data_IF_306530658357
#
_entry.id   IF_306530658357
#
_cell.length_a   1.000
_cell.length_b   1.000
_cell.length_c   1.000
_cell.angle_alpha   90.00
_cell.angle_beta   90.00
_cell.angle_gamma   90.00
#
_symmetry.space_group_name_H-M   'P 1'
#
loop_
_entity.id
_entity.type
_entity.pdbx_description
1 polymer ?
#
# COMPACT_ATOMS: atom_id res chain seq x y z
N UNK A 1 -12.23 -21.80 -8.46
CA UNK A 1 -10.57 -21.20 -7.59
C UNK A 1 -9.58 -21.87 -8.44
N UNK A 2 -9.07 -21.09 -9.58
CA UNK A 2 -7.81 -21.79 -10.40
C UNK A 2 -6.48 -21.22 -9.27
N UNK A 3 -6.11 -22.56 -8.66
CA UNK A 3 -4.80 -22.44 -8.54
C UNK A 3 -3.95 -22.17 -9.56
N UNK A 4 -3.58 -20.84 -10.06
CA UNK A 4 -2.09 -20.49 -10.57
C UNK A 4 -0.72 -21.49 -9.62
N UNK A 5 -0.68 -22.77 -10.31
CA UNK A 5 0.68 -23.46 -9.27
C UNK A 5 1.86 -22.31 -10.16
N UNK A 6 3.17 -22.05 -9.28
CA UNK A 6 3.99 -21.37 -9.62
C UNK A 6 4.58 -22.53 -10.82
N UNK A 7 4.78 -22.48 -11.91
CA UNK A 7 5.06 -22.85 -13.17
C UNK A 7 6.69 -22.65 -13.22
N UNK A 8 7.62 -23.72 -12.60
CA UNK A 8 8.95 -22.95 -13.17
C UNK A 8 9.13 -22.68 -14.45
N UNK A 9 9.62 -21.08 -14.10
CA UNK A 9 9.43 -20.20 -15.58
C UNK A 9 10.78 -20.74 -16.51
N UNK A 10 10.07 -21.68 -17.48
CA UNK A 10 10.61 -22.44 -18.79
C UNK A 10 11.83 -21.24 -19.42
N UNK A 11 13.24 -20.96 -19.04
CA UNK A 11 14.13 -20.39 -19.47
C UNK A 11 14.11 -20.45 -20.69
N UNK A 12 13.72 -21.35 -21.39
CA UNK A 12 14.12 -21.73 -22.93
C UNK A 12 12.64 -20.61 -24.08
N UNK A 13 12.18 -20.19 -23.24
CA UNK A 13 10.83 -19.54 -24.07
C UNK A 13 11.74 -18.39 -24.39
N UNK A 14 11.53 -18.01 -25.52
CA UNK A 14 11.63 -16.87 -25.91
C UNK A 14 10.16 -15.62 -25.59
N UNK A 15 10.43 -14.58 -24.79
CA UNK A 15 9.37 -13.88 -24.72
C UNK A 15 9.35 -12.53 -25.79
N UNK A 16 8.03 -12.39 -25.82
CA UNK A 16 7.80 -11.33 -26.80
C UNK A 16 7.97 -9.85 -26.20
N UNK A 17 7.48 -10.09 -24.65
CA UNK A 17 7.68 -8.66 -23.63
C UNK A 17 7.57 -8.75 -22.26
N UNK A 18 8.30 -8.59 -21.69
CA UNK A 18 8.59 -8.58 -20.16
C UNK A 18 7.61 -7.10 -19.53
N UNK A 19 6.43 -7.18 -18.61
CA UNK A 19 5.86 -6.16 -18.11
C UNK A 19 6.44 -6.26 -16.40
N UNK A 20 6.45 -5.27 -16.30
CA UNK A 20 7.12 -5.00 -14.35
C UNK A 20 5.48 -4.53 -14.27
N UNK A 21 4.89 -4.47 -13.05
CA UNK A 21 4.24 -4.17 -12.27
C UNK A 21 4.39 -4.01 -10.57
N UNK A 22 2.99 -3.26 -10.30
CA UNK A 22 2.83 -3.80 -8.70
C UNK A 22 1.78 -4.75 -8.51
N UNK A 23 2.70 -6.07 -7.10
CA UNK A 23 1.46 -7.12 -7.14
C UNK A 23 0.42 -6.19 -6.58
N UNK A 24 -1.16 -6.97 -6.59
CA UNK A 24 -1.49 -6.72 -5.98
C UNK A 24 -2.05 -7.43 -4.44
N UNK A 25 -2.66 -7.04 -3.64
CA UNK A 25 -2.84 -7.28 -2.34
C UNK A 25 -3.10 -9.02 -2.41
N UNK A 26 -4.19 -9.29 -3.38
CA UNK A 26 -5.07 -10.73 -3.40
C UNK A 26 -3.56 -11.56 -4.31
N UNK A 27 -2.61 -10.84 -5.24
CA UNK A 27 -1.63 -11.97 -5.74
C UNK A 27 -0.69 -12.23 -4.75
N UNK A 28 -0.46 -11.05 -3.62
CA UNK A 28 0.45 -11.21 -2.72
C UNK A 28 0.18 -12.64 -1.80
N UNK A 29 -1.34 -12.64 -1.08
CA UNK A 29 -1.99 -13.41 -0.30
C UNK A 29 -2.33 -14.98 -1.21
N UNK A 30 -2.76 -14.69 -2.18
CA UNK A 30 -2.06 -16.06 -3.10
C UNK A 30 -0.74 -17.09 -3.11
N UNK A 31 0.35 -16.30 -3.16
CA UNK A 31 1.65 -16.29 -3.05
C UNK A 31 2.22 -16.93 -1.77
N UNK A 32 1.70 -16.30 -0.66
CA UNK A 32 1.89 -16.28 0.33
C UNK A 32 1.78 -17.98 1.40
N UNK A 33 2.54 -18.56 2.13
CA UNK A 33 2.63 -19.38 2.63
C UNK A 33 2.23 -19.17 4.63
N UNK A 34 1.43 -17.74 4.81
CA UNK A 34 1.36 -17.50 5.68
C UNK A 34 1.42 -16.08 6.55
N UNK A 35 0.38 -15.56 7.89
CA UNK A 35 1.40 -14.37 7.33
C UNK A 35 1.89 -14.52 9.36
N UNK A 36 3.06 -13.48 9.29
CA UNK A 36 4.23 -13.14 10.04
C UNK A 36 3.07 -12.28 11.51
N UNK A 37 3.24 -12.72 12.04
CA UNK A 37 2.35 -11.74 13.70
C UNK A 37 3.33 -11.35 14.74
N UNK A 38 4.72 -11.57 14.44
CA UNK A 38 5.24 -10.98 15.12
C UNK A 38 6.93 -10.58 14.54
N UNK A 39 7.49 -9.95 15.69
CA UNK A 39 9.01 -8.68 14.74
C UNK A 39 9.63 -9.88 14.87
N UNK A 40 10.07 -10.32 16.09
CA UNK A 40 10.91 -11.31 16.43
C UNK A 40 11.16 -12.20 15.13
N UNK A 41 13.00 -12.27 15.15
CA UNK A 41 13.75 -13.60 14.25
C UNK A 41 14.16 -14.67 14.66
N UNK A 42 14.92 -14.58 15.82
CA UNK A 42 15.49 -15.96 16.39
C UNK A 42 15.53 -15.35 18.14
N UNK A 43 15.30 -16.71 18.33
CA UNK A 43 15.54 -17.12 19.94
C UNK A 43 17.05 -16.85 20.38
N UNK A 44 17.40 -15.86 21.23
CA UNK A 44 18.53 -15.29 21.41
C UNK A 44 19.55 -16.27 22.39
N UNK A 45 18.94 -17.95 22.43
CA UNK A 45 19.04 -18.96 23.90
C UNK A 45 19.63 -20.11 22.88
N UNK A 46 18.46 -20.31 21.79
CA UNK A 46 18.47 -21.57 21.20
C UNK A 46 18.97 -21.33 19.38
N UNK A 47 18.86 -19.83 19.26
CA UNK A 47 19.48 -19.34 17.79
C UNK A 47 18.76 -19.79 16.81
N UNK A 48 17.12 -20.71 17.07
CA UNK A 48 15.96 -21.13 15.71
C UNK A 48 15.11 -19.74 15.98
N UNK A 49 14.67 -19.47 15.19
CA UNK A 49 13.61 -18.94 13.98
C UNK A 49 12.41 -18.95 15.11
N UNK A 50 12.38 -18.43 15.94
CA UNK A 50 10.67 -17.45 16.57
C UNK A 50 9.25 -18.14 15.20
N UNK A 51 8.66 -18.81 16.45
CA UNK A 51 6.88 -19.06 15.40
C UNK A 51 6.33 -18.08 15.38
N UNK A 52 6.15 -17.58 14.15
CA UNK A 52 5.06 -16.68 13.63
C UNK A 52 6.14 -15.52 13.42
N UNK A 53 7.33 -15.35 13.55
CA UNK A 53 7.75 -14.29 13.23
C UNK A 53 8.14 -13.95 11.51
N UNK A 54 9.20 -13.38 11.77
CA UNK A 54 10.01 -12.93 10.24
C UNK A 54 10.85 -14.00 9.68
N UNK A 55 11.25 -15.34 10.43
CA UNK A 55 12.31 -16.18 10.41
C UNK A 55 11.25 -17.58 10.41
N UNK A 56 10.09 -17.51 10.87
CA UNK A 56 9.33 -18.42 11.23
C UNK A 56 9.73 -19.90 10.00
N UNK A 57 9.87 -21.18 10.61
CA UNK A 57 9.84 -22.36 9.99
C UNK A 57 8.90 -23.12 9.16
N UNK A 58 7.21 -22.70 10.22
CA UNK A 58 6.14 -23.17 9.59
C UNK A 58 6.01 -22.09 8.44
N UNK A 59 5.86 -20.66 8.18
CA UNK A 59 6.11 -20.20 7.18
C UNK A 59 7.18 -20.69 5.81
N UNK A 60 8.44 -19.87 6.05
CA UNK A 60 9.16 -19.75 5.34
C UNK A 60 10.09 -21.54 5.28
N UNK A 61 9.54 -22.58 5.54
CA UNK A 61 10.15 -24.03 6.00
C UNK A 61 11.29 -23.84 6.53
N UNK A 62 12.04 -25.24 6.71
CA UNK A 62 13.06 -25.75 8.17
C UNK A 62 14.54 -24.68 7.55
N UNK A 63 15.37 -24.64 8.53
CA UNK A 63 16.58 -24.24 8.26
C UNK A 63 17.98 -25.47 8.11
N UNK A 64 17.04 -26.52 8.50
CA UNK A 64 18.29 -27.79 8.32
C UNK A 64 17.58 -28.80 7.14
N UNK A 65 18.05 -29.27 6.34
CA UNK A 65 17.46 -30.47 5.23
C UNK A 65 16.23 -31.48 6.17
N UNK A 66 15.65 -31.38 5.40
CA UNK A 66 14.60 -32.58 6.04
C UNK A 66 14.80 -32.39 7.36
N UNK A 67 15.10 -31.37 8.07
CA UNK A 67 14.35 -31.94 9.60
C UNK A 67 13.59 -30.15 10.21
N UNK A 68 12.14 -30.87 11.03
CA UNK A 68 11.19 -30.41 11.58
C UNK A 68 11.84 -29.06 12.62
N UNK A 69 11.24 -28.11 13.24
CA UNK A 69 11.40 -27.17 14.09
C UNK A 69 11.90 -27.86 15.43
N UNK A 70 11.23 -28.71 15.90
CA UNK A 70 11.10 -29.44 17.16
C UNK A 70 12.11 -30.79 17.50
N UNK A 71 12.56 -31.08 16.01
CA UNK A 71 13.36 -31.97 15.83
C UNK A 71 12.54 -33.76 15.66
N UNK A 72 11.51 -33.48 15.72
CA UNK A 72 10.56 -35.10 15.78
C UNK A 72 10.81 -35.88 14.59
N UNK A 73 11.05 -35.03 13.25
CA UNK A 73 11.14 -35.89 12.03
C UNK A 73 12.48 -35.18 11.42
N UNK A 74 13.11 -36.58 11.37
CA UNK A 74 14.67 -36.04 11.14
C UNK A 74 15.04 -37.14 9.87
N UNK A 75 15.55 -36.99 8.93
CA UNK A 75 15.85 -37.03 7.48
C UNK A 75 14.84 -37.16 6.52
N UNK A 76 15.41 -37.98 5.40
CA UNK A 76 14.39 -37.63 4.08
C UNK A 76 13.36 -38.69 3.53
N UNK A 77 13.05 -39.35 4.60
CA UNK A 77 12.42 -40.68 4.69
C UNK A 77 11.28 -39.88 5.03
N UNK A 78 11.08 -38.79 6.01
CA UNK A 78 9.75 -37.74 6.07
C UNK A 78 9.62 -37.01 5.37
N UNK A 79 10.07 -36.65 4.12
CA UNK A 79 10.16 -35.50 2.98
C UNK A 79 8.28 -35.39 2.85
N UNK A 80 8.31 -34.18 2.55
CA UNK A 80 6.72 -33.66 2.74
C UNK A 80 5.67 -33.97 3.54
N UNK A 81 6.14 -34.78 4.97
CA UNK A 81 4.98 -34.42 5.81
C UNK A 81 5.19 -33.37 6.38
N UNK A 82 4.15 -32.40 7.15
CA UNK A 82 3.92 -31.85 7.70
C UNK A 82 4.22 -32.20 9.19
N UNK A 83 4.68 -31.74 10.11
CA UNK A 83 4.67 -32.12 11.73
C UNK A 83 4.12 -31.56 12.37
N UNK A 84 3.01 -32.66 13.00
CA UNK A 84 1.82 -32.19 13.68
C UNK A 84 1.85 -31.90 15.00
N UNK A 85 3.25 -31.58 15.29
CA UNK A 85 3.84 -30.93 16.71
C UNK A 85 4.23 -29.54 16.86
N UNK A 86 5.02 -29.07 15.44
CA UNK A 86 4.98 -27.50 15.09
C UNK A 86 4.75 -27.18 13.81
N UNK A 87 4.34 -27.76 12.81
CA UNK A 87 3.76 -27.48 11.68
C UNK A 87 4.73 -27.03 10.65
N UNK A 88 5.98 -27.49 10.68
CA UNK A 88 7.36 -27.15 9.68
C UNK A 88 7.14 -28.66 9.04
N UNK A 89 6.79 -28.42 7.22
CA UNK A 89 7.36 -29.12 6.28
C UNK A 89 8.46 -29.93 6.62
N UNK A 90 8.53 -31.24 6.23
CA UNK A 90 10.19 -31.83 6.21
C UNK A 90 10.56 -31.63 4.87
N UNK A 91 11.14 -30.63 4.38
CA UNK A 91 11.60 -30.68 3.26
C UNK A 91 13.25 -29.50 3.05
N UNK A 92 13.90 -29.37 1.68
CA UNK A 92 14.69 -28.79 1.86
C UNK A 92 15.50 -27.46 2.50
N UNK A 93 16.04 -26.76 3.28
CA UNK A 93 16.28 -25.76 3.30
C UNK A 93 16.29 -24.71 2.36
N UNK A 94 16.45 -24.91 1.12
CA UNK A 94 16.49 -23.94 -0.05
C UNK A 94 15.05 -23.46 -0.54
N UNK A 95 13.71 -23.70 0.29
CA UNK A 95 12.49 -23.42 -0.16
C UNK A 95 12.86 -22.23 0.93
N UNK A 96 13.50 -21.80 1.37
CA UNK A 96 13.22 -20.37 2.41
C UNK A 96 13.41 -19.90 1.32
N UNK A 97 14.02 -19.82 0.71
CA UNK A 97 14.36 -19.08 -0.40
C UNK A 97 13.33 -18.40 -1.65
N UNK A 98 12.55 -19.34 -1.62
CA UNK A 98 11.32 -19.57 -3.07
C UNK A 98 10.39 -19.01 -2.13
N UNK A 99 9.52 -19.38 -0.56
CA UNK A 99 8.71 -19.20 -0.30
C UNK A 99 8.74 -17.80 0.23
N UNK A 100 7.20 -17.51 0.20
CA UNK A 100 6.68 -15.87 0.62
C UNK A 100 5.86 -15.58 2.07
N UNK A 101 6.00 -15.15 2.49
CA UNK A 101 5.08 -14.71 3.79
C UNK A 101 4.53 -13.20 3.53
N UNK A 102 3.54 -12.51 4.06
CA UNK A 102 3.14 -11.44 4.26
C UNK A 102 2.80 -10.86 5.81
N UNK A 103 2.62 -9.52 5.84
CA UNK A 103 2.22 -9.16 6.86
C UNK A 103 0.98 -8.20 6.51
N UNK A 104 0.10 -8.30 7.64
CA UNK A 104 -1.42 -7.47 7.10
C UNK A 104 -1.05 -6.26 7.92
N UNK A 105 -1.42 -5.02 7.16
CA UNK A 105 -1.16 -3.70 7.53
C UNK A 105 -2.69 -3.23 8.36
N UNK A 106 -2.41 -2.95 9.74
CA UNK A 106 -3.51 -2.12 10.40
C UNK A 106 -3.73 -0.89 9.77
N UNK A 107 -3.26 -0.06 8.67
CA UNK A 107 -4.09 1.13 8.40
C UNK A 107 -3.22 1.02 6.75
N UNK A 108 -4.10 1.46 5.66
CA UNK A 108 -3.52 1.70 4.38
C UNK A 108 -1.78 2.75 4.60
N UNK A 109 -0.93 2.08 3.66
CA UNK A 109 -0.04 3.22 3.55
C UNK A 109 0.43 3.58 2.31
N UNK A 110 0.81 4.72 2.21
CA UNK A 110 1.44 5.10 0.78
C UNK A 110 2.54 4.50 0.08
N UNK A 111 2.37 3.82 -1.12
CA UNK A 111 3.59 3.25 -1.82
C UNK A 111 4.59 4.20 -1.92
N UNK A 112 5.64 4.04 -1.74
CA UNK A 112 7.11 5.14 -1.85
C UNK A 112 6.90 5.23 -3.22
N UNK A 113 7.42 4.55 -4.41
CA UNK A 113 7.02 4.88 -5.81
C UNK A 113 6.23 6.02 -6.47
N UNK A 114 4.58 6.20 -5.56
CA UNK A 114 4.67 7.29 -6.05
C UNK A 114 4.57 8.90 -5.54
N UNK A 115 5.16 8.61 -4.26
CA UNK A 115 5.89 9.90 -3.14
C UNK A 115 6.37 10.85 -3.58
N UNK A 116 7.97 9.68 -3.79
CA UNK A 116 9.18 10.20 -3.58
C UNK A 116 9.99 9.77 -5.07
N UNK A 117 9.07 9.81 -6.08
CA UNK A 117 9.56 9.95 -7.56
C UNK A 117 9.90 11.01 -7.72
N UNK A 118 10.36 11.42 -8.47
CA UNK A 118 10.86 12.86 -9.41
C UNK A 118 10.82 12.73 -11.05
N UNK A 119 9.73 13.69 -11.12
CA UNK A 119 8.54 14.26 -10.10
C UNK A 119 8.00 13.40 -9.37
N UNK A 120 7.07 13.81 -8.07
CA UNK A 120 5.87 13.16 -7.61
C UNK A 120 4.86 13.26 -7.99
N UNK A 121 4.63 12.09 -8.19
CA UNK A 121 3.17 11.75 -9.17
C UNK A 121 1.80 12.06 -8.15
N UNK A 122 1.92 11.73 -6.72
CA UNK A 122 0.57 11.85 -5.93
C UNK A 122 0.86 13.72 -5.39
N UNK A 123 1.87 14.58 -5.87
CA UNK A 123 1.86 15.67 -5.51
C UNK A 123 1.50 16.55 -7.11
N UNK A 124 1.83 15.79 -8.11
CA UNK A 124 1.05 16.26 -9.37
C UNK A 124 -0.17 16.18 -9.63
N UNK A 125 -0.93 14.82 -8.93
CA UNK A 125 -2.46 15.00 -9.32
C UNK A 125 -3.18 15.51 -8.55
N UNK A 126 -3.03 15.79 -6.95
CA UNK A 126 -3.66 16.17 -6.02
C UNK A 126 -3.28 17.81 -5.86
N UNK A 127 -1.93 18.34 -6.34
CA UNK A 127 -1.91 19.70 -6.38
C UNK A 127 -0.86 20.72 -5.35
N UNK A 128 -0.70 19.37 -4.50
CA UNK A 128 -0.65 19.64 -3.01
C UNK A 128 1.21 19.12 -3.15
N UNK A 129 2.66 20.56 -2.26
CA UNK A 129 3.76 20.03 -2.44
C UNK A 129 4.05 18.92 -1.89
N UNK A 130 5.22 18.21 -2.33
CA UNK A 130 5.57 17.16 -1.18
C UNK A 130 5.62 16.78 0.20
N UNK A 131 6.07 18.18 0.14
CA UNK A 131 6.43 18.47 2.19
C UNK A 131 4.94 18.59 2.90
N UNK A 132 3.87 18.92 2.43
CA UNK A 132 2.55 18.98 2.48
C UNK A 132 2.11 17.69 2.67
N UNK A 133 2.29 16.80 1.66
CA UNK A 133 1.84 15.31 1.56
C UNK A 133 2.98 14.23 2.40
N UNK A 134 3.94 14.85 2.63
CA UNK A 134 4.88 14.45 3.45
C UNK A 134 4.41 14.43 4.94
N UNK A 135 3.64 15.48 5.48
CA UNK A 135 3.13 16.16 6.66
C UNK A 135 1.67 14.96 6.94
N UNK A 136 0.80 15.13 5.89
CA UNK A 136 -0.33 14.25 6.45
C UNK A 136 0.22 12.99 6.24
N UNK A 137 1.05 12.32 5.39
CA UNK A 137 1.14 10.72 5.20
C UNK A 137 1.75 10.17 6.82
N UNK A 138 3.05 10.96 7.03
CA UNK A 138 4.03 10.98 8.76
C UNK A 138 2.79 11.38 10.04
N UNK A 139 1.71 11.72 9.83
CA UNK A 139 0.45 11.64 10.54
C UNK A 139 0.89 13.24 11.31
N UNK A 140 1.43 14.19 10.79
CA UNK A 140 1.95 15.94 11.27
C UNK A 140 0.66 16.72 11.48
N UNK A 141 -0.08 16.33 10.32
CA UNK A 141 -1.37 17.29 9.91
C UNK A 141 -2.68 16.53 9.34
N UNK A 142 -3.75 17.04 9.76
CA UNK A 142 -4.87 16.44 8.88
C UNK A 142 -5.12 17.20 7.62
N UNK A 143 -5.86 16.81 6.57
CA UNK A 143 -6.26 17.47 5.87
C UNK A 143 -7.60 17.01 5.71
N UNK A 144 -8.25 18.21 4.84
CA UNK A 144 -9.72 18.34 4.97
C UNK A 144 -10.52 17.69 3.62
N UNK A 145 -11.17 16.77 3.67
CA UNK A 145 -11.64 16.09 2.61
C UNK A 145 -12.84 16.64 1.95
N UNK A 146 -13.77 16.74 2.97
CA UNK A 146 -15.07 17.66 2.75
C UNK A 146 -15.33 18.73 3.98
N UNK A 147 -15.10 19.94 3.46
CA UNK A 147 -15.58 21.26 3.95
C UNK A 147 -16.57 21.25 4.70
N UNK A 148 -17.90 20.74 4.21
CA UNK A 148 -19.15 20.97 4.82
C UNK A 148 -19.22 22.32 5.19
N UNK A 149 -19.95 23.01 5.83
CA UNK A 149 -20.21 24.45 6.28
C UNK A 149 -18.94 24.73 6.94
N UNK A 150 -18.17 24.33 7.12
CA UNK A 150 -16.96 24.95 8.37
C UNK A 150 -16.27 25.85 7.33
N UNK A 151 -16.52 26.21 6.41
CA UNK A 151 -15.95 27.30 5.63
C UNK A 151 -14.18 27.32 4.72
N UNK A 152 -13.99 26.11 5.08
CA UNK A 152 -12.59 26.13 5.03
C UNK A 152 -12.74 25.40 2.94
N UNK A 153 -12.12 25.17 3.23
CA UNK A 153 -11.32 24.31 1.62
C UNK A 153 -10.74 23.18 1.84
N UNK A 154 -11.58 22.66 0.50
CA UNK A 154 -10.97 21.14 0.12
C UNK A 154 -9.53 21.01 0.07
N UNK A 155 -8.62 19.96 0.81
CA UNK A 155 -6.95 20.11 0.55
C UNK A 155 -6.67 20.82 0.88
N UNK A 156 -7.11 21.31 2.33
CA UNK A 156 -6.68 22.13 3.36
C UNK A 156 -5.91 21.83 4.15
N UNK A 157 -4.89 21.98 4.89
CA UNK A 157 -4.04 21.71 5.77
C UNK A 157 -4.69 22.26 7.42
N UNK A 158 -5.09 21.48 8.26
CA UNK A 158 -5.01 22.00 9.48
C UNK A 158 -4.01 21.21 10.52
N UNK A 159 -4.08 22.32 11.47
CA UNK A 159 -2.97 21.57 12.61
C UNK A 159 -4.40 20.43 13.74
N UNK A 160 -3.62 20.47 14.57
CA UNK A 160 -4.42 19.25 15.64
C UNK A 160 -5.36 20.02 16.18
N UNK A 161 -5.32 21.49 17.11
CA UNK A 161 -5.98 22.12 17.62
C UNK A 161 -6.71 22.72 16.71
N UNK A 162 -7.27 23.36 15.39
CA UNK A 162 -7.76 23.31 14.26
C UNK A 162 -8.87 22.37 14.09
N UNK A 163 -8.12 21.40 13.81
CA UNK A 163 -8.98 19.81 13.85
C UNK A 163 -9.78 19.71 14.68
N UNK A 164 -9.74 19.58 15.59
CA UNK A 164 -10.55 19.29 17.19
C UNK A 164 -11.80 20.67 17.25
N UNK A 165 -11.30 21.65 17.52
CA UNK A 165 -12.48 22.87 17.13
C UNK A 165 -13.33 22.56 16.02
N UNK A 166 -13.03 22.23 14.54
CA UNK A 166 -13.93 22.14 13.54
C UNK A 166 -14.99 20.48 13.80
N UNK A 167 -14.12 20.22 14.51
CA UNK A 167 -14.88 18.47 14.39
C UNK A 167 -15.94 18.62 15.83
N UNK A 168 -15.78 19.14 16.57
CA UNK A 168 -16.49 19.84 17.56
C UNK A 168 -17.64 20.87 16.97
N UNK A 169 -17.56 21.25 16.36
CA UNK A 169 -18.70 22.42 15.81
C UNK A 169 -19.40 21.50 14.93
N UNK A 170 -18.72 21.35 13.62
CA UNK A 170 -19.10 20.54 12.23
C UNK A 170 -18.73 18.89 12.24
N UNK A 171 -18.14 18.40 13.22
CA UNK A 171 -18.16 17.34 13.04
C UNK A 171 -18.94 15.83 13.18
N UNK A 172 -19.53 15.45 12.58
CA UNK A 172 -20.26 14.19 12.81
C UNK A 172 -19.88 13.07 13.40
N UNK A 173 -19.90 12.59 14.74
CA UNK A 173 -19.40 11.34 14.41
C UNK A 173 -19.96 10.08 13.78
N UNK A 174 -19.23 9.45 13.30
CA UNK A 174 -19.59 7.98 12.66
C UNK A 174 -20.52 7.63 11.91
N UNK A 175 -21.03 8.60 10.66
CA UNK A 175 -22.39 8.61 9.98
C UNK A 175 -21.80 7.30 8.96
N UNK A 176 -22.85 6.52 8.74
CA UNK A 176 -23.23 5.21 8.04
C UNK A 176 -22.40 5.95 6.73
N UNK A 177 -22.62 4.92 5.97
CA UNK A 177 -21.84 5.19 4.34
C UNK A 177 -22.86 6.07 3.72
N UNK A 178 -24.43 5.55 3.83
CA UNK A 178 -25.61 6.62 3.49
C UNK A 178 -25.95 7.64 3.87
N UNK A 179 -25.15 8.43 5.04
CA UNK A 179 -25.38 9.34 5.55
C UNK A 179 -24.09 10.13 4.84
N UNK A 180 -23.31 9.73 4.26
CA UNK A 180 -22.19 10.53 3.61
C UNK A 180 -22.37 11.38 2.33
N UNK A 181 -23.66 11.21 1.69
CA UNK A 181 -24.13 11.87 0.95
C UNK A 181 -24.61 13.24 1.21
N UNK A 182 -25.02 13.70 2.75
CA UNK A 182 -25.04 15.03 2.75
C UNK A 182 -24.01 16.08 2.55
N UNK A 183 -24.15 16.66 1.93
CA UNK A 183 -22.79 17.98 1.73
C UNK A 183 -22.52 18.50 2.63
N UNK A 184 -23.35 18.29 4.09
CA UNK A 184 -23.62 19.20 5.43
C UNK A 184 -21.93 18.88 6.05
N UNK A 185 -21.63 17.89 5.99
CA UNK A 185 -21.08 17.48 7.79
C UNK A 185 -19.05 17.59 6.81
N UNK A 186 -18.82 18.15 7.79
CA UNK A 186 -16.84 18.22 7.82
C UNK A 186 -16.51 17.14 8.18
N UNK A 187 -15.35 16.74 7.19
CA UNK A 187 -14.22 15.57 7.67
C UNK A 187 -12.80 16.07 6.82
N UNK A 188 -12.17 15.35 7.97
CA UNK A 188 -10.70 15.32 7.75
C UNK A 188 -10.14 14.62 8.06
N UNK A 189 -8.70 14.13 7.54
CA UNK A 189 -7.93 12.79 8.35
C UNK A 189 -6.91 12.94 7.40
N UNK A 190 -5.78 12.18 8.22
CA UNK A 190 -4.83 12.32 7.98
C UNK A 190 -4.00 10.70 7.19
N UNK A 191 -2.90 10.67 7.22
CA UNK A 191 -2.17 9.08 6.47
C UNK A 191 -2.31 9.03 5.50
N UNK A 192 -2.23 7.89 5.36
CA UNK A 192 -2.68 6.91 4.01
C UNK A 192 -3.74 6.77 3.77
N UNK A 193 -4.99 6.57 4.82
CA UNK A 193 -6.51 7.09 4.42
C UNK A 193 -6.73 8.19 3.73
N UNK A 194 -6.40 9.07 4.04
CA UNK A 194 -6.45 10.78 4.00
C UNK A 194 -5.99 10.13 1.91
N UNK A 195 -4.97 10.31 1.57
CA UNK A 195 -4.41 10.08 0.21
C UNK A 195 -5.48 8.88 -0.43
N UNK A 196 -5.90 7.91 -0.01
CA UNK A 196 -6.81 7.18 -0.62
C UNK A 196 -8.01 7.77 -0.55
N UNK A 197 -8.91 8.63 -0.05
CA UNK A 197 -10.18 9.34 0.12
C UNK A 197 -9.82 10.29 -1.27
N UNK A 198 -8.63 11.53 -0.88
CA UNK A 198 -8.28 12.61 -1.86
C UNK A 198 -7.94 11.76 -3.73
N UNK A 199 -7.36 10.83 -3.40
CA UNK A 199 -7.37 10.38 -4.69
C UNK A 199 -8.43 9.72 -5.25
N UNK A 200 -9.62 9.23 -4.75
CA UNK A 200 -10.73 8.72 -4.68
C UNK A 200 -11.94 9.45 -5.45
N UNK A 201 -11.82 10.94 -5.05
CA UNK A 201 -12.13 12.05 -5.39
C UNK A 201 -11.57 12.84 -6.66
N UNK A 202 -10.44 12.42 -6.77
CA UNK A 202 -10.17 12.93 -8.36
C UNK A 202 -10.86 12.47 -9.50
N UNK A 203 -11.38 13.63 -10.13
CA UNK A 203 -12.00 13.55 -11.59
C UNK A 203 -10.95 13.89 -12.25
N UNK A 204 -10.45 12.94 -13.15
CA UNK A 204 -8.69 12.63 -14.05
C UNK A 204 -9.61 13.46 -15.09
N UNK A 205 -10.83 13.50 -16.08
CA UNK A 205 -11.41 13.97 -17.09
C UNK A 205 -10.99 15.59 -16.64
N UNK A 206 -12.23 15.73 -15.48
CA UNK A 206 -12.45 17.18 -15.20
C UNK A 206 -10.68 18.27 -15.20
N UNK A 207 -10.04 17.14 -14.03
CA UNK A 207 -8.55 17.83 -14.00
C UNK A 207 -7.84 17.79 -15.43
N UNK A 208 -7.75 17.06 -16.22
CA UNK A 208 -7.41 17.28 -17.78
C UNK A 208 -7.53 18.03 -18.24
N UNK A 209 -9.03 18.89 -18.53
CA UNK A 209 -10.03 19.47 -18.59
C UNK A 209 -9.51 21.19 -17.94
N UNK A 210 -9.48 21.13 -16.96
CA UNK A 210 -8.83 21.97 -16.15
C UNK A 210 -7.48 22.60 -16.38
N UNK A 211 -6.66 21.73 -16.63
CA UNK A 211 -5.30 21.70 -16.86
C UNK A 211 -4.91 22.16 -18.22
N UNK A 212 -5.93 21.87 -19.10
CA UNK A 212 -5.55 22.69 -20.56
C UNK A 212 -6.35 23.94 -20.72
N UNK A 213 -7.20 24.57 -20.10
CA UNK A 213 -7.44 25.58 -19.61
C UNK A 213 -6.62 26.40 -19.13
N UNK A 214 -6.04 26.20 -18.07
CA UNK A 214 -4.56 26.90 -17.94
C UNK A 214 -3.46 27.03 -18.68
N UNK A 215 -3.21 26.19 -19.60
CA UNK A 215 -2.22 25.80 -20.12
C UNK A 215 -2.30 27.33 -21.33
N UNK A 216 -3.52 27.10 -21.88
CA UNK A 216 -3.95 27.97 -23.00
C UNK A 216 -4.35 29.00 -22.36
N UNK A 217 -4.74 29.93 -21.10
CA UNK A 217 -5.26 31.27 -20.71
C UNK A 217 -3.91 31.70 -19.73
N UNK A 218 -3.02 31.17 -19.23
CA UNK A 218 -2.00 31.21 -18.36
C UNK A 218 -1.05 32.07 -19.17
N UNK A 219 -0.74 33.41 -18.29
CA UNK A 219 0.58 34.26 -19.41
C UNK A 219 1.79 33.92 -18.52
N UNK A 220 1.70 32.88 -17.62
CA UNK A 220 2.74 32.97 -16.73
C UNK A 220 3.83 31.89 -17.69
N UNK A 221 4.75 31.65 -17.71
CA UNK A 221 5.67 30.71 -18.59
C UNK A 221 5.99 29.48 -17.26
N UNK A 222 5.88 29.90 -16.06
CA UNK A 222 6.28 28.96 -15.09
C UNK A 222 5.15 28.26 -14.99
N UNK A 223 4.08 28.94 -14.61
CA UNK A 223 2.33 28.25 -14.40
C UNK A 223 2.03 26.73 -15.19
N UNK A 224 2.67 27.63 -16.70
CA UNK A 224 2.08 26.60 -18.05
C UNK A 224 3.49 25.57 -18.17
N UNK A 225 4.23 25.52 -17.20
CA UNK A 225 5.14 24.55 -17.74
C UNK A 225 4.88 23.46 -16.32
N UNK A 226 4.46 24.04 -15.35
CA UNK A 226 4.21 23.13 -14.27
C UNK A 226 2.70 21.97 -14.93
N UNK A 227 1.58 22.91 -14.73
CA UNK A 227 0.27 22.34 -15.69
C UNK A 227 0.57 21.40 -16.95
N UNK A 228 1.28 21.18 -18.05
CA UNK A 228 2.18 20.73 -18.97
C UNK A 228 2.82 19.76 -18.00
N UNK A 229 3.72 19.33 -17.08
CA UNK A 229 3.46 18.61 -16.71
C UNK A 229 2.71 17.71 -15.89
N UNK A 230 2.16 18.32 -14.66
CA UNK A 230 1.02 17.85 -14.24
C UNK A 230 0.14 16.70 -15.09
N UNK A 231 -0.41 17.41 -16.53
CA UNK A 231 -0.90 16.74 -17.44
C UNK A 231 -0.39 15.61 -18.24
N UNK A 232 0.80 15.52 -18.22
CA UNK A 232 1.31 14.36 -18.65
C UNK A 232 1.12 13.40 -17.52
N UNK A 233 1.56 13.88 -16.28
CA UNK A 233 0.94 12.43 -15.08
C UNK A 233 0.09 12.10 -15.45
N UNK A 234 -1.20 13.17 -15.28
CA UNK A 234 -2.85 12.51 -15.12
C UNK A 234 -3.21 11.85 -16.14
N UNK A 235 -3.22 12.50 -17.85
CA UNK A 235 -2.60 11.20 -18.67
C UNK A 235 -2.37 10.43 -18.76
N UNK A 236 -1.26 9.54 -17.98
CA UNK A 236 -0.59 8.18 -18.03
C UNK A 236 -1.98 7.29 -16.45
N UNK A 237 -2.99 8.26 -16.00
CA UNK A 237 -3.60 7.50 -15.30
C UNK A 237 -4.82 7.28 -16.20
N UNK A 238 -5.44 7.72 -16.85
CA UNK A 238 -6.42 7.75 -17.60
C UNK A 238 -6.57 6.25 -18.33
N UNK A 239 -7.29 5.67 -18.90
CA UNK A 239 -7.52 4.29 -19.47
C UNK A 239 -7.26 4.87 -20.84
N UNK A 240 -6.26 4.18 -21.42
CA UNK A 240 -6.03 4.04 -22.99
C UNK A 240 -7.39 3.58 -23.84
N UNK A 241 -8.24 4.82 -24.17
CA UNK A 241 -9.43 4.47 -24.74
C UNK A 241 -8.81 3.66 -26.40
#
# INVERSE_FOLDING_TARGET
>A
MTYIQSSKVDLSKKYESITIGLASPEMILGRSYGEILKPETINYRSYKPEKDGLFCEKIFGPVKDYECHCGKYKRIRYRGIICVRCGVEVTRKKVRRERMGHITLAVPIVHIWYLRSIPSKLAYLTGLKTKELERIIYYETFVVIEPGKSGRESMELLDEEEYFELEKEFGFYAVSEEERDNDDYFYATMGGEAIKEMLARINLFELKKNLEEIIDTSKSKQKRTEALNRLKIAKTFLPSL
#
